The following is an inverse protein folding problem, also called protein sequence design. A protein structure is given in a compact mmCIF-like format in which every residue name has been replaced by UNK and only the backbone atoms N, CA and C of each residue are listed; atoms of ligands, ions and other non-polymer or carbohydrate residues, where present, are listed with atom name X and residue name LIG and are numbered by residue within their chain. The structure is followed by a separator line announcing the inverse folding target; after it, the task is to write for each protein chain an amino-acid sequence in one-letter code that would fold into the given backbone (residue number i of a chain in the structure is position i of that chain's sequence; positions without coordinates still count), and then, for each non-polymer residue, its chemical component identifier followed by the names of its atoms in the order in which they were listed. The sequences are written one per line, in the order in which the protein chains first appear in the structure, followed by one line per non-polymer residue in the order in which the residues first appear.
data_IF_324509229693
#
_entry.id   IF_324509229693
#
_cell.length_a   1.000
_cell.length_b   1.000
_cell.length_c   1.000
_cell.angle_alpha   90.00
_cell.angle_beta   90.00
_cell.angle_gamma   90.00
#
_symmetry.space_group_name_H-M   'P 1'
#
loop_
_entity.id
_entity.type
_entity.pdbx_description
1 polymer ?
#
# COMPACT_ATOMS: atom_id res chain seq x y z
N UNK A 1 -16.06 20.44 38.44
CA UNK A 1 -16.68 19.48 38.46
C UNK A 1 -17.43 18.62 39.00
N UNK A 2 -19.45 18.82 39.07
CA UNK A 2 -20.10 18.07 39.68
C UNK A 2 -19.74 16.43 38.77
N UNK A 3 -20.39 15.67 39.87
CA UNK A 3 -20.57 14.56 39.48
C UNK A 3 -21.67 14.25 38.12
N UNK A 4 -22.64 15.17 38.44
CA UNK A 4 -23.49 15.50 36.96
C UNK A 4 -23.18 15.99 35.54
N UNK A 5 -21.85 17.03 35.89
CA UNK A 5 -20.92 17.38 34.90
C UNK A 5 -20.28 16.39 34.13
N UNK A 6 -19.84 15.51 34.87
CA UNK A 6 -18.76 14.72 34.56
C UNK A 6 -19.30 13.75 33.77
N UNK A 7 -21.02 13.22 33.87
CA UNK A 7 -21.97 11.89 33.13
C UNK A 7 -22.39 12.69 32.17
N UNK A 8 -22.79 13.87 32.09
CA UNK A 8 -22.75 15.08 31.07
C UNK A 8 -21.70 14.66 29.67
N UNK A 9 -20.61 15.16 30.27
CA UNK A 9 -19.45 14.65 29.74
C UNK A 9 -18.87 13.91 28.92
N UNK A 10 -19.07 12.33 29.79
CA UNK A 10 -19.16 11.26 29.26
C UNK A 10 -20.06 10.82 28.06
N UNK A 11 -21.42 10.71 28.53
CA UNK A 11 -22.17 10.66 27.03
C UNK A 11 -22.23 11.75 25.80
N UNK A 12 -21.74 12.95 26.29
CA UNK A 12 -21.49 13.74 24.57
C UNK A 12 -19.95 13.14 24.21
N UNK A 13 -18.72 12.73 25.14
CA UNK A 13 -17.84 12.12 24.24
C UNK A 13 -18.52 10.89 23.94
N UNK A 14 -18.79 9.92 24.06
CA UNK A 14 -19.34 9.04 23.79
C UNK A 14 -20.08 8.87 22.14
N UNK A 15 -21.15 10.04 22.37
CA UNK A 15 -21.96 10.69 21.16
C UNK A 15 -21.31 10.81 19.92
N UNK A 16 -20.42 11.49 20.09
CA UNK A 16 -18.97 12.19 19.34
C UNK A 16 -18.07 11.22 18.82
N UNK A 17 -17.60 10.12 19.85
CA UNK A 17 -16.69 9.20 19.39
C UNK A 17 -16.80 8.57 18.13
N UNK A 18 -18.30 8.00 17.77
CA UNK A 18 -18.47 7.14 16.26
C UNK A 18 -18.60 8.00 15.61
N UNK A 19 -19.03 9.70 15.44
CA UNK A 19 -18.58 10.31 14.41
C UNK A 19 -16.90 10.44 13.64
N UNK A 20 -16.34 10.83 14.93
CA UNK A 20 -15.07 11.02 15.00
C UNK A 20 -14.56 9.87 14.00
N UNK A 21 -14.62 9.12 14.39
CA UNK A 21 -13.81 7.81 14.47
C UNK A 21 -14.29 7.59 12.35
N UNK A 22 -15.74 7.50 12.57
CA UNK A 22 -16.09 7.81 10.87
C UNK A 22 -15.33 8.63 10.24
N UNK A 23 -15.20 9.80 10.55
CA UNK A 23 -14.16 10.76 9.78
C UNK A 23 -12.90 10.76 9.98
N UNK A 24 -12.50 10.45 10.99
CA UNK A 24 -10.74 9.04 10.69
C UNK A 24 -10.90 8.81 9.88
N UNK A 25 -11.72 7.65 9.85
CA UNK A 25 -11.78 6.58 8.31
C UNK A 25 -11.91 7.20 7.43
N UNK A 26 -12.36 8.05 7.08
CA UNK A 26 -12.67 8.82 5.38
C UNK A 26 -11.63 9.17 5.50
N UNK A 27 -10.92 9.87 6.15
CA UNK A 27 -9.09 11.20 5.99
C UNK A 27 -8.49 9.79 5.75
N UNK A 28 -8.27 8.96 6.21
CA UNK A 28 -7.20 7.90 6.05
C UNK A 28 -7.65 6.57 4.77
N UNK A 29 -8.64 7.03 4.41
CA UNK A 29 -8.90 6.18 3.47
C UNK A 29 -8.70 7.33 1.76
N UNK A 30 -8.82 8.42 1.69
CA UNK A 30 -8.34 9.55 0.95
C UNK A 30 -6.91 9.57 1.08
N UNK A 31 -6.26 9.49 2.41
CA UNK A 31 -4.73 9.97 2.06
C UNK A 31 -4.32 8.71 0.95
N UNK A 32 -4.65 7.65 1.75
CA UNK A 32 -4.39 6.08 1.02
C UNK A 32 -4.67 5.96 -0.35
N UNK A 33 -5.91 6.55 -0.83
CA UNK A 33 -6.37 6.27 -2.36
C UNK A 33 -5.54 8.14 -3.01
N UNK A 34 -4.65 8.83 -2.34
CA UNK A 34 -4.19 9.43 -3.12
C UNK A 34 -2.97 9.39 -3.22
N UNK A 35 -2.08 8.77 -2.10
CA UNK A 35 -1.08 7.84 -2.08
C UNK A 35 -0.28 6.99 -3.01
N UNK A 36 -1.96 6.56 -3.47
CA UNK A 36 -1.91 5.04 -4.41
C UNK A 36 -2.01 5.77 -5.62
N UNK A 37 -2.50 6.92 -5.90
CA UNK A 37 -2.46 7.60 -7.71
C UNK A 37 -1.33 8.21 -7.72
N UNK A 38 -0.65 8.90 -6.49
CA UNK A 38 0.27 9.16 -6.69
C UNK A 38 1.55 8.17 -7.52
N UNK A 39 1.52 7.16 -6.72
CA UNK A 39 2.72 6.19 -7.04
C UNK A 39 2.25 5.50 -8.37
N UNK A 40 0.98 4.97 -8.86
CA UNK A 40 0.58 4.85 -10.21
C UNK A 40 0.99 5.50 -11.01
N UNK A 41 0.97 6.84 -10.86
CA UNK A 41 1.12 7.95 -11.98
C UNK A 41 2.46 8.00 -11.76
N UNK A 42 3.16 7.65 -11.38
CA UNK A 42 5.02 8.32 -11.21
C UNK A 42 5.44 6.51 -12.29
N UNK A 43 4.73 5.79 -11.62
CA UNK A 43 4.63 4.22 -12.41
C UNK A 43 5.03 4.44 -13.72
N UNK A 44 3.35 5.43 -14.12
CA UNK A 44 3.00 5.01 -15.25
C UNK A 44 4.00 5.98 -15.83
N UNK A 45 4.27 7.05 -15.62
CA UNK A 45 5.73 7.84 -16.25
C UNK A 45 6.60 7.41 -17.12
N UNK A 46 7.20 6.37 -15.76
CA UNK A 46 8.45 5.79 -15.80
C UNK A 46 8.76 4.58 -16.28
N UNK A 47 7.14 3.63 -16.33
CA UNK A 47 7.06 2.61 -17.31
C UNK A 47 6.13 1.94 -17.99
N UNK A 48 5.44 3.25 -18.06
CA UNK A 48 4.00 3.57 -18.95
C UNK A 48 4.23 2.68 -20.89
N UNK A 49 5.50 3.14 -21.07
CA UNK A 49 5.91 2.99 -22.41
C UNK A 49 5.85 1.26 -22.53
N UNK A 50 6.40 0.23 -21.87
CA UNK A 50 6.34 -0.80 -21.43
C UNK A 50 5.27 -1.76 -21.30
N UNK A 51 4.16 -0.91 -21.29
CA UNK A 51 2.28 -1.30 -21.71
C UNK A 51 2.06 -1.32 -22.97
N UNK A 52 0.77 -2.30 -23.00
CA UNK A 52 0.33 -2.07 -24.26
C UNK A 52 -0.74 -0.38 -24.21
N UNK A 53 -1.25 0.14 -24.99
CA UNK A 53 -1.90 1.22 -25.22
C UNK A 53 -3.04 0.94 -24.18
N UNK A 54 -3.93 -0.22 -24.54
CA UNK A 54 -5.32 -0.33 -24.00
C UNK A 54 -4.58 -1.09 -22.57
N UNK A 55 -3.43 -1.22 -21.91
CA UNK A 55 -3.41 -1.03 -20.09
C UNK A 55 -3.54 0.07 -19.51
N UNK A 56 -2.78 0.70 -20.66
CA UNK A 56 -2.19 2.26 -20.02
C UNK A 56 -3.64 3.28 -19.93
N UNK A 57 -4.35 2.64 -20.86
CA UNK A 57 -5.67 3.62 -20.93
C UNK A 57 -6.40 3.12 -19.57
N UNK A 58 -6.75 1.92 -19.49
CA UNK A 58 -7.28 1.69 -18.26
C UNK A 58 -6.82 1.99 -17.11
N UNK A 59 -5.43 1.75 -16.86
CA UNK A 59 -5.23 2.64 -15.88
C UNK A 59 -5.26 4.10 -15.76
N UNK A 60 -4.97 4.87 -16.59
CA UNK A 60 -5.05 6.06 -16.66
C UNK A 60 -6.57 6.58 -16.67
N UNK A 61 -7.59 5.47 -16.95
CA UNK A 61 -9.30 5.69 -16.40
C UNK A 61 -9.84 5.70 -15.04
N UNK A 62 -8.96 4.70 -14.51
CA UNK A 62 -9.21 4.32 -13.10
C UNK A 62 -8.61 5.34 -12.04
N UNK A 63 -7.47 5.90 -12.61
CA UNK A 63 -7.08 7.30 -11.52
C UNK A 63 -7.84 8.20 -11.87
N UNK A 64 -8.54 8.55 -13.20
CA UNK A 64 -9.69 9.48 -12.78
C UNK A 64 -10.66 9.45 -12.06
N UNK A 65 -11.06 7.89 -11.93
CA UNK A 65 -12.32 7.65 -10.99
C UNK A 65 -11.83 7.14 -9.87
N UNK A 66 -10.66 7.59 -9.26
CA UNK A 66 -10.26 7.66 -7.92
C UNK A 66 -10.14 9.04 -7.77
N UNK A 67 -9.64 9.96 -8.97
CA UNK A 67 -9.72 11.38 -8.45
C UNK A 67 -10.91 11.84 -7.97
N UNK A 68 -12.08 11.85 -9.22
CA UNK A 68 -13.18 12.12 -9.07
C UNK A 68 -14.01 11.53 -7.35
N UNK A 69 -14.12 10.63 -7.06
CA UNK A 69 -14.24 9.73 -5.63
C UNK A 69 -13.67 10.60 -4.55
N UNK A 70 -12.09 10.78 -4.58
CA UNK A 70 -11.73 11.55 -3.58
C UNK A 70 -11.88 13.04 -3.29
N UNK A 71 -12.88 13.59 -4.58
CA UNK A 71 -13.69 15.31 -4.00
C UNK A 71 -14.79 14.78 -3.22
N UNK A 72 -15.67 14.03 -3.24
CA UNK A 72 -16.88 13.89 -2.85
C UNK A 72 -17.57 12.62 -2.32
N UNK A 73 -16.69 11.56 -2.77
CA UNK A 73 -16.77 10.10 -2.28
C UNK A 73 -16.99 9.73 -0.85
N UNK A 74 -17.71 9.10 -0.76
CA UNK A 74 -17.48 8.21 1.11
C UNK A 74 -16.20 6.91 1.08
N UNK A 75 -16.31 7.04 2.18
CA UNK A 75 -15.36 5.66 2.85
C UNK A 75 -15.21 4.18 1.87
N UNK A 76 -16.64 3.61 1.33
CA UNK A 76 -16.51 2.73 1.26
C UNK A 76 -16.30 2.57 -1.02
N UNK A 77 -17.13 3.84 -1.51
CA UNK A 77 -16.47 4.16 -2.28
C UNK A 77 -15.13 4.34 -2.83
N UNK A 78 -14.70 5.31 -2.52
CA UNK A 78 -13.20 5.34 -2.21
C UNK A 78 -12.12 4.33 -2.00
N UNK A 79 -12.80 3.40 -1.15
CA UNK A 79 -12.01 2.35 -1.16
C UNK A 79 -12.23 1.17 -2.33
N UNK A 80 -13.22 1.20 -2.95
CA UNK A 80 -13.71 0.16 -4.30
C UNK A 80 -12.76 0.73 -5.22
N UNK A 81 -12.73 2.62 -5.46
CA UNK A 81 -12.32 2.54 -6.85
C UNK A 81 -10.79 2.59 -6.47
N UNK A 82 -9.84 2.57 -5.27
CA UNK A 82 -8.59 2.43 -5.03
C UNK A 82 -8.02 1.00 -5.21
N UNK A 83 -8.98 0.08 -4.95
CA UNK A 83 -9.18 -1.44 -5.56
C UNK A 83 -8.80 -1.57 -6.99
N UNK A 84 -10.13 -1.25 -7.76
CA UNK A 84 -10.16 -1.34 -8.57
C UNK A 84 -8.59 -0.42 -9.76
N UNK A 85 -8.45 0.34 -8.81
CA UNK A 85 -6.48 0.96 -9.77
C UNK A 85 -5.98 0.34 -9.41
N UNK A 86 -5.71 -0.54 -7.96
CA UNK A 86 -4.49 -1.46 -7.70
C UNK A 86 -4.63 -2.53 -8.86
N UNK A 87 -5.75 -3.40 -8.68
CA UNK A 87 -6.39 -4.27 -9.82
C UNK A 87 -5.67 -4.23 -11.39
N UNK A 88 -6.36 -3.01 -11.96
CA UNK A 88 -5.80 -2.38 -12.84
C UNK A 88 -4.06 -1.96 -13.04
N UNK A 89 -3.65 -1.80 -12.04
CA UNK A 89 -1.99 -1.55 -11.76
C UNK A 89 -1.01 -2.92 -11.76
N UNK A 90 -1.61 -3.87 -11.41
CA UNK A 90 -0.97 -5.33 -11.04
C UNK A 90 0.10 -5.34 -12.07
N UNK A 91 -0.03 -5.26 -13.43
CA UNK A 91 0.46 -5.50 -14.53
C UNK A 91 1.85 -4.39 -14.48
N UNK A 92 1.42 -2.99 -14.09
CA UNK A 92 2.44 -2.25 -14.20
C UNK A 92 3.08 -2.66 -12.63
N UNK A 93 2.98 -2.77 -12.15
CA UNK A 93 3.47 -3.48 -10.71
C UNK A 93 4.85 -4.30 -11.06
N UNK A 94 4.41 -5.67 -11.64
CA UNK A 94 4.94 -6.89 -12.12
C UNK A 94 5.87 -6.58 -12.97
N UNK A 95 5.96 -5.66 -13.90
CA UNK A 95 7.11 -4.89 -14.67
C UNK A 95 8.24 -4.26 -13.99
N UNK A 96 7.55 -3.54 -12.97
CA UNK A 96 8.43 -2.47 -12.05
C UNK A 96 9.44 -3.46 -11.52
N UNK A 97 8.51 -4.15 -11.10
CA UNK A 97 9.34 -5.46 -10.14
C UNK A 97 10.01 -6.26 -10.83
N UNK A 98 10.12 -6.70 -11.92
CA UNK A 98 10.92 -7.68 -12.67
C UNK A 98 11.95 -6.73 -13.35
N UNK A 99 12.00 -4.84 -13.68
CA UNK A 99 13.10 -4.60 -13.11
C UNK A 99 13.75 -4.56 -12.75
N UNK A 100 13.43 -4.16 -11.34
CA UNK A 100 14.18 -3.46 -9.83
C UNK A 100 14.81 -5.53 -9.69
N UNK A 101 14.20 -5.94 -10.12
CA UNK A 101 15.35 -7.64 -9.87
C UNK A 101 16.20 -7.78 -10.95
N UNK A 102 15.92 -7.28 -12.11
CA UNK A 102 17.38 -7.28 -12.62
C UNK A 102 18.25 -6.10 -12.88
N UNK A 103 17.46 -4.91 -12.26
CA UNK A 103 18.92 -3.89 -11.80
C UNK A 103 19.84 -4.38 -10.44
N UNK A 104 18.92 -5.23 -9.27
CA UNK A 104 19.77 -5.93 -8.54
C UNK A 104 20.40 -7.20 -8.99
N UNK A 105 20.21 -7.89 -9.62
CA UNK A 105 21.23 -8.96 -10.02
C UNK A 105 22.19 -8.54 -11.12
N UNK A 106 22.10 -7.28 -11.58
CA UNK A 106 23.36 -6.77 -12.77
C UNK A 106 24.11 -5.64 -11.99
N UNK A 107 24.21 -5.48 -10.30
CA UNK A 107 25.01 -4.66 -9.63
C UNK A 107 26.09 -5.77 -9.29
N UNK A 108 26.77 -6.78 -9.64
CA UNK A 108 27.76 -7.99 -8.76
C UNK A 108 28.35 -7.49 -10.21
N UNK A 109 28.91 -7.02 -10.76
CA UNK A 109 29.70 -6.81 -11.95
C UNK A 109 30.31 -5.38 -12.16
N UNK A 110 31.00 -4.57 -11.42
CA UNK A 110 31.52 -3.79 -11.18
C UNK A 110 32.20 -3.03 -9.79
N UNK A 111 33.17 -3.48 -9.48
CA UNK A 111 34.12 -2.99 -9.02
C UNK A 111 35.59 -3.72 -8.09
N UNK A 112 36.41 -3.17 -8.27
CA UNK A 112 38.19 -3.77 -7.90
C UNK A 112 37.88 -3.21 -6.34
N UNK A 113 38.17 -3.58 -5.13
CA UNK A 113 38.68 -3.00 -4.00
C UNK A 113 38.70 -1.93 -3.57
N UNK A 114 37.88 -1.82 -2.67
CA UNK A 114 37.78 -0.70 -1.32
C UNK A 114 37.16 -0.41 -0.43
N UNK A 115 37.56 -0.78 0.95
CA UNK A 115 37.50 -0.92 2.11
C UNK A 115 36.41 -0.27 2.91
N UNK A 116 35.50 -1.78 3.47
CA UNK A 116 34.75 -1.12 4.96
C UNK A 116 33.43 -0.48 4.97
N UNK A 117 32.34 -0.75 5.26
CA UNK A 117 31.34 -0.48 6.32
C UNK A 117 30.17 -1.67 6.00
N UNK A 118 29.97 -2.64 6.91
CA UNK A 118 28.35 -3.02 7.13
C UNK A 118 27.34 -2.28 6.88
N UNK A 119 26.34 -2.37 6.67
CA UNK A 119 25.05 -3.47 6.87
C UNK A 119 23.71 -3.36 6.26
N UNK A 120 23.52 -4.30 6.02
CA UNK A 120 21.70 -4.86 5.99
C UNK A 120 21.60 -6.43 5.06
N UNK A 121 22.10 -7.25 5.01
CA UNK A 121 21.31 -8.60 4.95
C UNK A 121 20.12 -9.15 5.54
N UNK A 122 19.13 -8.99 4.60
CA UNK A 122 17.60 -9.26 4.46
C UNK A 122 17.82 -9.69 3.51
N UNK A 123 17.90 -11.27 3.28
CA UNK A 123 17.47 -12.28 2.71
C UNK A 123 16.68 -13.37 3.03
N UNK A 124 15.27 -12.55 3.21
CA UNK A 124 14.01 -13.71 4.05
C UNK A 124 13.85 -14.75 2.81
N UNK A 125 14.99 -15.45 3.55
CA UNK A 125 14.77 -17.25 2.69
C UNK A 125 13.37 -17.92 3.86
N UNK A 126 12.95 -18.26 3.13
CA UNK A 126 11.23 -19.16 3.30
C UNK A 126 11.45 -20.27 4.20
N UNK A 127 10.80 -20.02 5.22
CA UNK A 127 10.09 -21.10 6.26
C UNK A 127 9.23 -22.27 5.38
N UNK A 128 10.49 -23.17 5.55
CA UNK A 128 9.89 -24.72 5.80
C UNK A 128 9.55 -25.80 6.88
N UNK A 129 8.85 -25.43 7.16
CA UNK A 129 8.02 -26.03 8.68
C UNK A 129 7.99 -27.50 8.23
N UNK A 130 9.38 -28.52 8.44
CA UNK A 130 9.13 -29.79 8.43
C UNK A 130 8.55 -30.36 9.58
N UNK A 131 7.72 -30.50 9.56
CA UNK A 131 6.49 -31.54 10.77
C UNK A 131 6.83 -31.92 11.73
N UNK A 132 6.33 -31.94 13.13
CA UNK A 132 6.82 -32.74 14.05
C UNK A 132 6.56 -33.94 13.64
N UNK A 133 6.99 -35.57 14.03
CA UNK A 133 6.72 -36.33 14.99
C UNK A 133 7.38 -37.00 15.74
N UNK A 134 7.67 -37.05 17.27
CA UNK A 134 6.65 -37.82 18.18
C UNK A 134 7.79 -38.98 18.71
N UNK A 135 7.77 -38.69 19.78
CA UNK A 135 7.89 -39.76 20.98
C UNK A 135 9.56 -39.91 20.64
N UNK A 136 10.03 -40.35 21.63
CA UNK A 136 9.76 -40.41 23.66
C UNK A 136 10.99 -40.70 24.41
N UNK A 137 11.35 -39.82 25.10
CA UNK A 137 11.80 -40.66 26.72
C UNK A 137 12.94 -41.55 26.58
N UNK A 138 14.44 -41.63 27.07
CA UNK A 138 14.66 -42.09 28.14
C UNK A 138 16.31 -41.08 28.81
#
# INVERSE_FOLDING_TARGET
LSEEEIKRMEEDAAANADEDKKLRELVDARNAADGMVHSVKKSLSEHGDKLEADEKEKIEAAIKEVEDVLKEGDKDTIEAKTNALMEASQKLGEKIYAEQQAQQAGGAEAQPQGEKTVDAEVVDAEFEEVKSDKSDKK
#
